data_IF_482302655700
#
_entry.id   IF_482302655700
#
_cell.length_a   1.000
_cell.length_b   1.000
_cell.length_c   1.000
_cell.angle_alpha   90.00
_cell.angle_beta   90.00
_cell.angle_gamma   90.00
#
_symmetry.space_group_name_H-M   'P 1'
#
loop_
_entity.id
_entity.type
_entity.pdbx_description
1 polymer ?
#
# COMPACT_ATOMS: atom_id res chain seq x y z
N UNK A 1 24.36 17.40 -7.48
CA UNK A 1 23.73 16.90 -6.39
C UNK A 1 22.21 16.29 -6.01
N UNK A 2 21.61 17.77 -6.09
CA UNK A 2 20.26 17.65 -5.84
C UNK A 2 19.40 15.98 -6.96
N UNK A 3 19.61 16.41 -8.30
CA UNK A 3 19.30 15.87 -8.96
C UNK A 3 19.87 14.54 -8.90
N UNK A 4 20.64 13.88 -8.32
CA UNK A 4 21.12 12.61 -8.25
C UNK A 4 20.88 11.98 -7.00
N UNK A 5 20.65 12.44 -5.67
CA UNK A 5 20.36 12.13 -4.44
C UNK A 5 19.08 11.75 -4.28
N UNK A 6 18.21 12.77 -4.56
CA UNK A 6 16.70 12.82 -4.52
C UNK A 6 16.38 11.51 -5.14
N UNK A 7 16.24 11.21 -6.69
CA UNK A 7 15.86 9.91 -7.35
C UNK A 7 16.21 8.34 -6.36
N UNK A 8 17.87 8.72 -5.89
CA UNK A 8 17.81 7.83 -4.84
C UNK A 8 17.27 7.19 -3.99
N UNK A 9 16.93 8.19 -3.31
CA UNK A 9 15.98 8.79 -2.10
C UNK A 9 14.60 7.82 -2.48
N UNK A 10 14.13 8.68 -3.38
CA UNK A 10 12.75 8.26 -3.93
C UNK A 10 12.44 6.65 -4.09
N UNK A 11 13.43 5.82 -4.67
CA UNK A 11 13.12 4.48 -4.69
C UNK A 11 13.29 4.06 -3.91
N UNK A 12 13.82 4.27 -2.82
CA UNK A 12 13.88 3.19 -1.71
C UNK A 12 12.18 3.75 -0.40
N UNK A 13 11.70 4.89 -1.07
CA UNK A 13 10.14 5.06 -0.46
C UNK A 13 9.59 4.26 -1.86
N UNK A 14 9.84 4.38 -2.82
CA UNK A 14 9.15 3.35 -3.48
C UNK A 14 8.97 1.76 -3.23
N UNK A 15 10.09 1.13 -2.95
CA UNK A 15 10.23 -0.36 -2.80
C UNK A 15 9.37 -0.41 -1.71
N UNK A 16 9.31 0.70 -0.29
CA UNK A 16 8.82 0.37 0.76
C UNK A 16 7.28 0.90 0.71
N UNK A 17 6.85 0.99 -0.45
CA UNK A 17 5.16 1.40 -0.84
C UNK A 17 4.02 0.95 -0.60
N UNK A 18 4.41 0.00 -0.07
CA UNK A 18 3.23 -1.15 0.36
C UNK A 18 2.70 -1.53 -0.99
N UNK A 19 3.09 -1.58 -2.41
CA UNK A 19 3.17 -2.38 -3.79
C UNK A 19 3.97 -4.00 -3.52
N UNK A 20 4.95 -3.49 -3.40
CA UNK A 20 6.75 -4.05 -4.08
C UNK A 20 6.43 -5.14 -3.04
N UNK A 21 6.25 -4.75 -1.69
CA UNK A 21 6.48 -5.18 -0.29
C UNK A 21 5.04 -4.84 0.13
N UNK A 22 3.95 -5.98 0.27
CA UNK A 22 2.81 -5.91 1.50
C UNK A 22 3.17 -5.39 2.97
N UNK A 23 2.13 -4.83 3.60
CA UNK A 23 2.45 -4.81 4.75
C UNK A 23 2.24 -5.63 5.75
N UNK A 24 1.83 -6.51 5.10
CA UNK A 24 1.50 -8.10 5.80
C UNK A 24 2.94 -8.99 5.60
N UNK A 25 3.71 -8.62 4.96
CA UNK A 25 5.10 -9.68 4.72
C UNK A 25 6.14 -8.64 5.39
N UNK A 26 6.12 -7.70 6.04
CA UNK A 26 7.34 -6.81 6.09
C UNK A 26 7.55 -7.33 7.22
N UNK A 27 9.29 -7.27 7.48
CA UNK A 27 10.02 -7.67 8.47
C UNK A 27 10.23 -6.60 9.08
N UNK A 28 9.85 -6.74 10.92
CA UNK A 28 9.34 -5.84 12.13
C UNK A 28 10.98 -5.03 11.96
N UNK A 29 12.22 -5.58 11.76
CA UNK A 29 13.16 -4.58 11.58
C UNK A 29 13.20 -3.65 10.31
N UNK A 30 12.38 -3.31 9.11
CA UNK A 30 12.53 -2.61 8.43
C UNK A 30 11.65 -1.60 8.13
N UNK A 31 10.61 -1.81 9.64
CA UNK A 31 9.16 -1.31 9.84
C UNK A 31 9.31 0.63 9.77
N UNK A 32 10.63 0.94 10.09
CA UNK A 32 10.83 2.49 10.11
C UNK A 32 11.18 2.89 8.52
N UNK A 33 11.75 2.27 7.85
CA UNK A 33 11.86 2.26 6.54
C UNK A 33 10.31 2.87 6.06
N UNK A 34 9.73 1.49 6.31
CA UNK A 34 8.25 1.85 5.65
C UNK A 34 7.45 2.68 6.19
N UNK A 35 7.83 3.12 7.76
CA UNK A 35 6.94 4.57 8.09
C UNK A 35 7.27 5.62 7.83
N UNK A 36 9.07 5.82 6.89
CA UNK A 36 9.23 6.97 6.03
C UNK A 36 8.88 7.21 4.92
N UNK A 37 8.38 5.90 4.42
CA UNK A 37 7.76 6.45 3.38
C UNK A 37 6.54 6.92 2.69
N UNK A 38 6.51 8.08 2.28
CA UNK A 38 5.29 8.85 1.98
C UNK A 38 4.06 8.15 0.68
N UNK A 39 4.65 7.04 0.12
CA UNK A 39 3.77 6.37 -0.82
C UNK A 39 3.24 5.02 0.01
N UNK A 40 3.57 5.06 0.95
CA UNK A 40 2.69 3.58 1.41
C UNK A 40 1.43 4.31 1.68
N UNK A 41 2.01 5.54 2.32
CA UNK A 41 -0.27 6.21 3.04
C UNK A 41 -0.48 6.42 1.41
N UNK A 42 0.13 6.83 0.69
CA UNK A 42 -0.98 7.02 -0.73
C UNK A 42 -1.43 5.80 -0.91
N UNK A 43 -0.53 4.91 -1.09
CA UNK A 43 -0.95 3.78 -2.16
C UNK A 43 -1.66 3.14 -1.00
N UNK A 44 -2.01 3.02 0.19
CA UNK A 44 -2.91 2.04 1.10
C UNK A 44 -4.13 3.15 1.05
N UNK A 45 -4.07 4.21 1.29
CA UNK A 45 -5.77 5.23 1.08
C UNK A 45 -5.79 4.80 -0.23
N UNK A 46 -5.49 4.75 -1.51
CA UNK A 46 -5.99 4.60 -2.87
C UNK A 46 -6.50 3.21 -2.91
N UNK A 47 -5.71 2.54 -2.51
CA UNK A 47 -6.11 0.77 -2.31
C UNK A 47 -7.81 0.83 -1.30
N UNK A 48 -7.56 1.29 -0.08
CA UNK A 48 -8.42 1.17 0.53
C UNK A 48 -9.94 2.18 -0.71
N UNK A 49 -9.68 3.36 -0.76
CA UNK A 49 -10.27 3.99 -2.08
C UNK A 49 -11.66 3.09 -2.94
N UNK A 50 -10.31 1.90 -3.48
CA UNK A 50 -10.55 1.50 -4.39
C UNK A 50 -11.48 0.02 -4.48
N UNK A 51 -10.68 -0.88 -3.45
CA UNK A 51 -10.87 -2.05 -3.00
C UNK A 51 -12.42 -2.23 -2.31
N UNK A 52 -12.45 -1.16 -1.18
CA UNK A 52 -13.80 -1.40 -0.69
C UNK A 52 -14.86 -1.65 -1.09
N UNK A 53 -15.90 -2.71 -1.23
CA UNK A 53 -17.01 -2.87 -1.79
C UNK A 53 -16.63 -3.00 -3.48
N UNK A 54 -15.76 -3.45 -4.01
CA UNK A 54 -15.30 -3.50 -4.78
C UNK A 54 -15.51 -5.55 -4.74
N UNK A 55 -17.06 -5.61 -6.40
CA UNK A 55 -16.87 -7.80 -6.55
C UNK A 55 -16.50 -7.48 -7.56
N UNK A 56 -15.82 -8.12 -8.30
CA UNK A 56 -15.14 -8.48 -9.61
C UNK A 56 -16.06 -10.18 -9.18
N UNK A 57 -16.58 -10.53 -10.68
CA UNK A 57 -17.19 -11.11 -11.48
C UNK A 57 -16.16 -12.43 -11.89
N UNK A 58 -15.90 -13.50 -11.98
CA UNK A 58 -15.08 -14.08 -12.53
C UNK A 58 -15.56 -15.57 -13.11
N UNK A 59 -15.13 -16.26 -14.26
CA UNK A 59 -15.64 -17.79 -15.32
C UNK A 59 -15.65 -18.57 -14.37
N UNK A 60 -16.59 -19.57 -14.54
CA UNK A 60 -16.67 -20.94 -13.36
C UNK A 60 -15.25 -21.64 -13.76
N UNK A 61 -14.88 -21.43 -14.51
CA UNK A 61 -13.74 -22.32 -14.76
C UNK A 61 -12.16 -21.42 -13.95
N UNK A 62 -12.00 -20.06 -13.99
CA UNK A 62 -11.12 -19.20 -13.29
C UNK A 62 -11.39 -19.71 -11.81
N UNK A 63 -12.87 -19.57 -10.99
CA UNK A 63 -12.90 -20.16 -9.77
C UNK A 63 -12.36 -21.47 -9.53
N UNK A 64 -13.03 -22.75 -10.07
CA UNK A 64 -12.73 -23.78 -10.30
C UNK A 64 -10.59 -24.13 -9.86
N UNK A 65 -10.28 -23.20 -10.03
CA UNK A 65 -8.81 -23.05 -10.46
C UNK A 65 -8.25 -22.41 -9.03
N UNK A 66 -9.57 -21.52 -8.59
CA UNK A 66 -8.86 -20.80 -7.10
C UNK A 66 -7.58 -19.46 -7.66
N UNK A 67 -7.94 -19.30 -8.77
CA UNK A 67 -7.18 -17.90 -9.08
C UNK A 67 -7.79 -16.52 -9.06
N UNK A 68 -8.76 -16.92 -9.03
CA UNK A 68 -9.92 -15.17 -8.88
C UNK A 68 -10.26 -15.16 -7.70
N UNK A 69 -9.77 -14.05 -7.31
CA UNK A 69 -10.29 -12.88 -6.08
C UNK A 69 -11.83 -12.20 -6.23
N UNK A 70 -13.00 -12.68 -6.01
CA UNK A 70 -13.94 -11.86 -6.20
C UNK A 70 -14.29 -10.89 -5.51
N UNK A 71 -13.58 -10.48 -4.49
CA UNK A 71 -13.70 -9.48 -3.36
C UNK A 71 -12.47 -8.40 -3.12
N UNK A 72 -12.77 -7.05 -3.33
CA UNK A 72 -11.59 -6.22 -2.95
C UNK A 72 -11.44 -6.48 -1.45
N UNK A 73 -12.23 -6.88 -0.26
CA UNK A 73 -11.89 -6.86 0.99
C UNK A 73 -11.01 -8.09 1.42
N UNK A 74 -11.12 -9.13 0.62
CA UNK A 74 -9.89 -9.95 0.57
C UNK A 74 -8.37 -9.93 0.11
N UNK A 75 -7.94 -9.25 -0.63
CA UNK A 75 -7.30 -8.27 -1.16
C UNK A 75 -6.74 -7.58 -0.24
N UNK A 76 -7.77 -6.81 0.39
CA UNK A 76 -7.01 -5.54 1.47
C UNK A 76 -6.86 -6.38 2.62
N UNK A 77 -6.88 -7.49 3.26
CA UNK A 77 -6.75 -7.94 3.96
C UNK A 77 -5.66 -8.80 3.68
N UNK A 78 -5.28 -9.65 2.71
CA UNK A 78 -4.19 -10.59 2.23
C UNK A 78 -3.14 -9.42 2.33
N UNK A 79 -3.05 -8.48 1.70
CA UNK A 79 -1.88 -7.44 1.80
C UNK A 79 -1.66 -6.42 3.13
N UNK A 80 -2.92 -6.58 4.13
CA UNK A 80 -2.96 -6.22 5.43
C UNK A 80 -2.89 -4.20 5.13
N UNK A 81 -3.69 -3.94 4.29
CA UNK A 81 -3.79 -2.51 4.06
C UNK A 81 -4.75 -1.72 4.77
N UNK A 82 -5.79 -2.43 5.65
CA UNK A 82 -6.55 -2.08 7.21
C UNK A 82 -5.66 -1.75 8.00
N UNK A 83 -4.26 -1.86 8.60
CA UNK A 83 -3.69 -1.08 9.82
C UNK A 83 -4.02 0.34 9.72
N UNK A 84 -4.41 0.90 9.04
CA UNK A 84 -4.50 2.67 8.95
C UNK A 84 -5.80 3.02 7.93
N UNK A 85 -6.61 3.81 8.96
CA UNK A 85 -7.95 4.30 8.18
C UNK A 85 -7.27 5.73 6.91
N UNK A 86 -8.13 5.59 6.01
CA UNK A 86 -8.26 6.53 5.02
C UNK A 86 -8.10 7.98 5.92
N UNK A 87 -8.35 8.63 6.54
CA UNK A 87 -8.17 9.40 7.43
C UNK A 87 -6.50 9.72 8.04
N UNK A 88 -6.47 8.68 8.74
CA UNK A 88 -5.28 8.54 9.27
C UNK A 88 -4.21 8.88 8.05
N UNK A 89 -4.27 8.23 6.91
CA UNK A 89 -3.08 8.17 6.23
C UNK A 89 -3.01 9.56 5.82
N UNK A 90 -4.45 10.15 5.44
CA UNK A 90 -4.53 11.43 4.85
C UNK A 90 -3.66 12.65 5.94
N UNK A 91 -3.87 12.53 7.28
CA UNK A 91 -3.47 13.10 8.15
C UNK A 91 -1.55 13.20 8.21
N UNK A 92 -1.08 11.84 8.11
CA UNK A 92 -0.11 11.18 7.96
C UNK A 92 1.27 12.49 6.86
N UNK A 93 0.03 12.00 5.83
CA UNK A 93 0.80 12.91 4.15
C UNK A 93 0.83 14.74 4.71
N UNK A 94 -0.26 14.95 5.32
CA UNK A 94 0.11 16.18 5.47
C UNK A 94 0.99 16.63 6.40
N UNK A 95 1.34 16.14 7.40
CA UNK A 95 2.35 15.61 8.25
C UNK A 95 3.79 16.24 7.80
N UNK A 96 4.28 15.21 6.74
CA UNK A 96 4.96 14.86 6.09
C UNK A 96 5.15 16.68 4.86
N UNK A 97 4.41 16.99 4.88
CA UNK A 97 4.25 18.70 3.72
C UNK A 97 4.64 19.39 4.74
N UNK A 98 4.14 19.14 5.90
CA UNK A 98 4.75 20.38 7.07
C UNK A 98 6.08 20.49 7.29
N UNK A 99 6.24 19.02 7.88
CA UNK A 99 7.92 18.73 8.44
C UNK A 99 8.99 19.20 7.54
N UNK A 100 8.19 19.03 5.90
CA UNK A 100 9.24 19.74 5.71
C UNK A 100 9.74 20.98 4.75
#
# INVERSE_FOLDING_TARGET
MSVTVLPMALEITRLFGGFFLAPSRLAKYFSWLDALSYIKYVYVRLSLNELEGLKLTCTASEIALGKCITDGEVTIRDLGLDYISIGGCIGVLFAFIIGC
#
